data_IF_939140303088
#
_entry.id   IF_939140303088
#
_cell.length_a   1.000
_cell.length_b   1.000
_cell.length_c   1.000
_cell.angle_alpha   90.00
_cell.angle_beta   90.00
_cell.angle_gamma   90.00
#
_symmetry.space_group_name_H-M   'P 1'
#
loop_
_entity.id
_entity.type
_entity.pdbx_description
1 polymer ?
#
# COMPACT_ATOMS: atom_id res chain seq x y z
N UNK A 1 23.38 42.19 -7.57
CA UNK A 1 23.40 41.36 -6.31
C UNK A 1 22.43 40.40 -6.72
N UNK A 2 22.26 39.66 -7.51
CA UNK A 2 21.02 38.62 -8.26
C UNK A 2 20.64 37.40 -7.36
N UNK A 3 19.51 37.53 -6.75
CA UNK A 3 18.69 36.47 -6.02
C UNK A 3 17.78 35.84 -6.76
N UNK A 4 18.38 34.79 -7.77
CA UNK A 4 17.17 33.88 -8.48
C UNK A 4 16.95 33.33 -7.42
N UNK A 5 15.29 32.87 -8.08
CA UNK A 5 14.48 31.88 -8.31
C UNK A 5 14.60 30.86 -7.11
N UNK A 6 13.37 30.31 -6.68
CA UNK A 6 13.32 29.22 -6.30
C UNK A 6 12.00 29.58 -6.02
N UNK A 7 11.23 29.28 -7.33
CA UNK A 7 9.44 29.17 -7.25
C UNK A 7 9.36 27.93 -7.19
N UNK A 8 8.89 27.53 -5.52
CA UNK A 8 7.82 26.26 -4.97
C UNK A 8 7.53 25.84 -5.79
N UNK A 9 8.05 24.90 -6.82
CA UNK A 9 7.07 24.40 -7.78
C UNK A 9 5.88 23.40 -6.77
N UNK A 10 4.93 24.04 -7.01
CA UNK A 10 3.58 23.37 -6.28
C UNK A 10 3.42 21.91 -6.82
N UNK A 11 3.60 21.13 -5.92
CA UNK A 11 3.82 19.97 -7.10
C UNK A 11 2.34 19.22 -6.82
N UNK A 12 1.97 19.20 -8.28
CA UNK A 12 0.57 18.59 -8.89
C UNK A 12 0.47 18.11 -7.67
N UNK A 13 -1.01 17.79 -7.14
CA UNK A 13 -1.75 17.09 -6.04
C UNK A 13 -1.97 15.71 -7.05
N UNK A 14 -0.71 14.94 -7.17
CA UNK A 14 -0.89 13.50 -7.26
C UNK A 14 -2.53 13.09 -6.55
N UNK A 15 -3.74 12.83 -7.06
CA UNK A 15 -4.42 12.42 -6.00
C UNK A 15 -4.32 10.73 -5.48
N UNK A 16 -3.69 10.89 -4.84
CA UNK A 16 -3.56 9.94 -3.56
C UNK A 16 -4.31 8.76 -3.22
N UNK A 17 -5.05 8.05 -4.10
CA UNK A 17 -5.64 7.04 -2.69
C UNK A 17 -5.24 5.75 -2.45
N UNK A 18 -5.11 6.27 -0.96
CA UNK A 18 -4.95 4.94 0.02
C UNK A 18 -5.73 4.14 0.39
N UNK A 19 -5.36 2.62 0.84
CA UNK A 19 -6.31 1.54 0.75
C UNK A 19 -5.42 1.14 1.78
N UNK A 20 -5.82 1.12 3.17
CA UNK A 20 -5.10 0.10 4.45
C UNK A 20 -5.98 -0.93 4.60
N UNK A 21 -5.03 -1.86 4.59
CA UNK A 21 -5.48 -3.81 4.78
C UNK A 21 -5.06 -4.10 6.10
N UNK A 22 -5.61 -3.47 7.05
CA UNK A 22 -5.67 -4.20 8.99
C UNK A 22 -5.39 -5.43 8.65
N UNK A 23 -3.85 -5.98 9.10
CA UNK A 23 -3.66 -7.20 10.09
C UNK A 23 -4.05 -7.47 11.56
N UNK A 24 -4.64 -8.98 11.31
CA UNK A 24 -4.84 -9.33 12.88
C UNK A 24 -4.70 -11.20 12.74
N UNK A 25 -4.26 -11.16 14.13
CA UNK A 25 -3.47 -12.35 14.14
C UNK A 25 -2.81 -13.24 13.03
N UNK A 26 -1.67 -12.63 12.05
CA UNK A 26 -1.61 -13.22 11.00
C UNK A 26 -2.52 -13.45 9.52
N UNK A 27 -3.38 -12.51 9.93
CA UNK A 27 -4.64 -12.59 8.35
C UNK A 27 -5.18 -11.01 8.74
N UNK A 28 -6.08 -10.97 7.21
CA UNK A 28 -6.62 -9.53 6.97
C UNK A 28 -7.61 -9.81 8.01
N UNK A 29 -7.44 -8.26 8.99
CA UNK A 29 -9.01 -7.88 9.85
C UNK A 29 -10.56 -8.20 9.15
N UNK A 30 -10.88 -8.23 9.70
CA UNK A 30 -12.52 -7.56 8.87
C UNK A 30 -13.08 -7.14 8.43
N UNK A 31 -12.66 -5.47 9.17
CA UNK A 31 -12.44 -4.24 8.04
C UNK A 31 -11.18 -4.45 7.10
N UNK A 32 -10.74 -4.70 6.65
CA UNK A 32 -9.81 -5.27 5.46
C UNK A 32 -10.59 -5.58 4.76
N UNK A 33 -11.62 -6.87 5.07
CA UNK A 33 -11.96 -7.40 4.16
C UNK A 33 -13.09 -6.79 3.58
N UNK A 34 -13.57 -5.89 4.38
CA UNK A 34 -14.69 -5.05 3.69
C UNK A 34 -14.22 -3.89 3.44
N UNK A 35 -12.79 -3.46 3.03
CA UNK A 35 -12.09 -2.34 2.38
C UNK A 35 -11.69 -3.14 0.89
N UNK A 36 -11.50 -4.66 1.17
CA UNK A 36 -11.18 -5.41 -0.31
C UNK A 36 -12.60 -5.85 -1.34
N UNK A 37 -13.99 -5.38 -0.88
CA UNK A 37 -14.69 -5.93 -1.35
C UNK A 37 -15.46 -4.99 -1.86
N UNK A 38 -15.16 -3.39 -1.20
CA UNK A 38 -14.86 -2.69 -2.29
C UNK A 38 -13.57 -1.84 -3.40
N UNK A 39 -12.80 -2.59 -3.24
CA UNK A 39 -11.96 -2.12 -3.64
C UNK A 39 -12.41 -2.77 -5.35
N UNK A 40 -11.91 -1.41 -6.11
CA UNK A 40 -11.75 -1.68 -8.25
C UNK A 40 -10.64 -0.86 -8.19
N UNK A 41 -9.83 -1.47 -9.35
CA UNK A 41 -8.79 -0.96 -9.99
C UNK A 41 -8.99 -1.12 -11.45
N UNK A 42 -8.29 -0.17 -12.02
CA UNK A 42 -8.33 -0.12 -13.74
C UNK A 42 -6.97 -0.91 -13.89
N UNK A 43 -6.78 -1.91 -14.70
CA UNK A 43 -6.10 -2.70 -15.44
C UNK A 43 -4.57 -1.54 -15.76
N UNK A 44 -4.68 -0.24 -16.30
CA UNK A 44 -4.11 0.96 -16.27
C UNK A 44 -3.66 1.13 -14.86
N UNK A 45 -4.20 1.17 -13.76
CA UNK A 45 -3.89 1.52 -12.61
C UNK A 45 -2.50 1.18 -12.20
N UNK A 46 -1.92 2.13 -11.35
CA UNK A 46 -0.19 2.00 -10.73
C UNK A 46 -0.68 1.85 -9.63
N UNK A 47 -0.13 1.33 -8.57
CA UNK A 47 -0.16 0.89 -6.69
C UNK A 47 1.49 1.12 -6.82
N UNK A 48 1.60 1.58 -5.64
CA UNK A 48 2.57 1.10 -4.40
C UNK A 48 1.98 0.95 -2.96
N UNK A 49 3.18 -0.56 -2.61
CA UNK A 49 2.69 -1.06 -1.54
C UNK A 49 3.48 -0.65 -0.12
N UNK A 50 2.90 -0.70 0.95
CA UNK A 50 3.74 -0.31 1.95
C UNK A 50 3.31 -1.44 3.06
N UNK A 51 4.31 -1.81 3.78
CA UNK A 51 4.11 -2.85 4.55
C UNK A 51 4.52 -2.27 6.06
N UNK A 52 3.21 -1.36 7.29
CA UNK A 52 3.48 -1.57 8.52
C UNK A 52 3.68 -2.22 9.29
N UNK A 53 4.28 -2.15 10.23
CA UNK A 53 4.69 -2.94 11.46
C UNK A 53 4.51 -2.36 12.68
N UNK A 54 3.74 -3.42 13.38
CA UNK A 54 3.91 -2.46 14.89
C UNK A 54 4.73 -2.60 15.66
N UNK A 55 6.04 -4.12 15.71
CA UNK A 55 6.79 -4.45 16.26
C UNK A 55 8.26 -4.38 15.30
N UNK A 56 9.11 -4.98 15.47
CA UNK A 56 10.06 -5.29 15.19
C UNK A 56 10.07 -6.72 13.83
N UNK A 57 10.43 -6.44 12.75
CA UNK A 57 10.67 -7.67 11.75
C UNK A 57 11.22 -8.57 12.26
N UNK A 58 11.14 -9.69 12.46
CA UNK A 58 11.35 -10.95 12.85
C UNK A 58 11.01 -11.55 11.22
N UNK A 59 12.26 -12.21 11.01
CA UNK A 59 12.16 -12.95 10.00
C UNK A 59 10.81 -14.12 9.88
N UNK A 60 10.07 -14.49 10.67
CA UNK A 60 8.57 -14.72 10.92
C UNK A 60 7.82 -14.36 10.43
N UNK A 61 7.87 -13.37 11.39
CA UNK A 61 7.47 -11.89 11.18
C UNK A 61 6.52 -11.55 9.44
N UNK A 62 7.93 -11.56 8.93
CA UNK A 62 7.80 -11.21 7.10
C UNK A 62 7.38 -12.13 6.56
N UNK A 63 8.03 -13.15 6.90
CA UNK A 63 7.07 -14.11 6.13
C UNK A 63 6.03 -14.25 6.18
N UNK A 64 5.15 -14.00 7.12
CA UNK A 64 3.56 -13.67 7.39
C UNK A 64 2.89 -12.93 6.92
N UNK A 65 3.09 -11.77 6.97
CA UNK A 65 2.94 -10.37 6.46
C UNK A 65 3.33 -10.75 4.75
N UNK A 66 4.57 -11.25 4.43
CA UNK A 66 4.49 -11.85 2.61
C UNK A 66 3.45 -12.56 2.51
N UNK A 67 3.30 -13.69 3.42
CA UNK A 67 1.96 -14.86 2.93
C UNK A 67 0.81 -13.92 2.75
N UNK A 68 0.11 -13.06 3.61
CA UNK A 68 -0.86 -12.19 3.79
C UNK A 68 -1.07 -11.28 2.47
N UNK A 69 0.08 -10.65 2.14
CA UNK A 69 0.39 -9.48 0.71
C UNK A 69 -0.01 -11.00 -0.50
N UNK A 70 0.65 -12.09 -0.45
CA UNK A 70 0.39 -12.71 -1.83
C UNK A 70 -0.84 -13.33 -2.10
N UNK A 71 -2.09 -13.54 -0.94
CA UNK A 71 -3.28 -13.63 -1.09
C UNK A 71 -4.29 -12.71 -1.10
N UNK A 72 -3.86 -11.41 -0.61
CA UNK A 72 -4.15 -10.15 -1.13
C UNK A 72 -4.29 -10.15 -2.42
N UNK A 73 -2.91 -9.83 -2.95
CA UNK A 73 -2.72 -9.83 -4.21
C UNK A 73 -3.43 -10.62 -5.09
N UNK A 74 -3.87 -11.88 -5.07
CA UNK A 74 -4.39 -12.82 -6.31
C UNK A 74 -6.04 -12.23 -6.05
N UNK A 75 -6.60 -11.68 -4.55
CA UNK A 75 -7.72 -11.16 -4.55
C UNK A 75 -7.99 -9.74 -5.09
N UNK A 76 -6.73 -8.75 -5.05
CA UNK A 76 -6.80 -7.82 -5.87
C UNK A 76 -7.01 -7.73 -6.95
N UNK A 77 -6.26 -8.48 -7.66
CA UNK A 77 -6.34 -8.88 -9.19
C UNK A 77 -7.67 -9.66 -9.79
N UNK A 78 -8.44 -10.48 -8.80
CA UNK A 78 -9.74 -10.71 -9.44
C UNK A 78 -10.79 -9.48 -9.53
N UNK A 79 -10.22 -8.00 -8.78
CA UNK A 79 -10.70 -7.03 -8.96
C UNK A 79 -10.30 -5.79 -10.38
N UNK A 80 -9.44 -6.44 -10.73
CA UNK A 80 -8.99 -5.17 -11.78
C UNK A 80 -7.74 -4.76 -11.86
N UNK A 81 -6.61 -4.99 -10.82
CA UNK A 81 -5.52 -4.68 -10.27
C UNK A 81 -4.56 -5.56 -11.18
N UNK A 82 -3.53 -4.92 -12.11
CA UNK A 82 -2.76 -5.52 -12.63
C UNK A 82 -1.26 -5.61 -12.05
N UNK A 83 -0.83 -6.58 -11.53
CA UNK A 83 0.45 -6.91 -10.78
C UNK A 83 1.35 -5.97 -10.85
N UNK A 84 1.71 -6.27 -12.61
CA UNK A 84 2.65 -5.24 -13.56
C UNK A 84 3.24 -3.98 -13.06
N UNK A 85 1.83 -3.74 -12.72
CA UNK A 85 1.60 -2.04 -12.16
C UNK A 85 1.88 -1.85 -10.74
N UNK A 86 1.85 -3.08 -10.18
CA UNK A 86 2.66 -2.94 -8.52
C UNK A 86 3.82 -2.36 -8.04
N UNK A 87 4.36 -1.48 -7.39
CA UNK A 87 5.65 -1.53 -6.97
C UNK A 87 5.36 -1.82 -5.74
N UNK A 88 6.03 -3.07 -4.48
CA UNK A 88 6.48 -2.92 -3.70
C UNK A 88 7.78 -2.27 -3.08
N UNK A 89 7.04 -1.46 -2.11
CA UNK A 89 7.74 0.04 -1.09
C UNK A 89 8.74 -0.87 -0.25
N UNK A 90 9.03 0.31 0.59
CA UNK A 90 9.69 -0.38 1.89
C UNK A 90 8.65 -0.36 3.00
N UNK A 91 9.43 -1.21 3.88
CA UNK A 91 8.58 -1.38 5.21
C UNK A 91 8.86 0.11 5.85
N UNK A 92 7.75 0.39 6.86
CA UNK A 92 7.66 1.39 7.84
C UNK A 92 7.19 0.30 9.19
N UNK A 93 8.76 1.04 9.91
CA UNK A 93 8.81 -0.17 10.64
C UNK A 93 7.82 0.99 12.12
N UNK A 94 7.50 0.60 13.38
CA UNK A 94 7.41 1.03 14.94
C UNK A 94 6.04 2.18 14.47
N UNK A 95 4.96 1.26 13.24
CA UNK A 95 4.00 1.62 13.19
C UNK A 95 2.95 1.99 14.64
N UNK A 96 1.82 2.67 14.55
CA UNK A 96 0.82 1.74 15.73
C UNK A 96 -0.19 0.78 14.97
N UNK A 97 0.06 0.15 14.42
CA UNK A 97 -0.62 -0.97 13.72
C UNK A 97 0.28 -2.19 12.10
N UNK A 98 -0.05 -3.58 12.26
CA UNK A 98 0.30 -4.18 11.32
C UNK A 98 -0.75 -3.62 10.06
N UNK A 99 -0.46 -3.32 9.10
CA UNK A 99 -1.56 -3.35 8.11
C UNK A 99 -0.64 -3.25 6.21
N UNK A 100 -0.83 -3.49 5.20
CA UNK A 100 -0.76 -3.39 3.72
C UNK A 100 -1.58 -1.81 3.58
N UNK A 101 -0.53 -1.19 3.26
CA UNK A 101 -1.13 -0.13 2.68
C UNK A 101 -0.77 -0.08 0.84
N UNK A 102 -2.13 -0.06 0.30
CA UNK A 102 -1.96 -0.18 -1.36
C UNK A 102 -2.36 1.83 -1.80
N UNK A 103 -1.32 2.10 -2.30
CA UNK A 103 -1.67 3.27 -2.40
C UNK A 103 -1.70 4.21 -3.92
N UNK A 104 -2.83 4.40 -4.43
CA UNK A 104 -2.79 4.00 -6.16
C UNK A 104 -1.63 5.91 -6.51
N UNK A 105 -1.16 5.31 -7.59
CA UNK A 105 -0.01 6.65 -7.63
C UNK A 105 -0.31 7.16 -9.24
N UNK A 106 -0.84 7.95 -9.23
CA UNK A 106 -0.79 9.02 -10.77
C UNK A 106 -2.39 8.84 -10.97
N UNK A 107 -2.87 9.82 -12.15
CA UNK A 107 -4.17 9.52 -12.93
C UNK A 107 -4.20 8.93 -14.23
#
# INVERSE_FOLDING_TARGET
MDAASVQSDSKKKRFVVERVFGLSNGALSVEALFELDHFKAASTDRFYVEMLTAGEMTEESVNQVMGVWKDLLKRLQAKGLNPKNVVMGGAKYQQTADAIVLVKVGS
#
